data_IF_425681703512
#
_entry.id   IF_425681703512
#
_cell.length_a   1.000
_cell.length_b   1.000
_cell.length_c   1.000
_cell.angle_alpha   90.00
_cell.angle_beta   90.00
_cell.angle_gamma   90.00
#
_symmetry.space_group_name_H-M   'P 1'
#
loop_
_entity.id
_entity.type
_entity.pdbx_description
1 polymer ?
#
# COMPACT_ATOMS: atom_id res chain seq x y z
N UNK A 1 4.93 -5.56 -3.74
CA UNK A 1 5.38 -4.84 -2.79
C UNK A 1 6.97 -5.74 -2.18
N UNK A 2 6.53 -6.87 -1.43
CA UNK A 2 7.46 -7.82 -0.91
C UNK A 2 8.97 -8.35 -1.45
N UNK A 3 8.55 -8.52 -3.03
CA UNK A 3 9.98 -9.18 -3.93
C UNK A 3 10.75 -7.83 -4.36
N UNK A 4 9.81 -6.71 -4.37
CA UNK A 4 11.34 -5.77 -4.07
C UNK A 4 11.46 -5.14 -3.21
N UNK A 5 11.31 -5.78 -1.79
CA UNK A 5 12.20 -5.39 -0.97
C UNK A 5 13.30 -6.65 -0.83
N UNK A 6 12.95 -8.12 -1.51
CA UNK A 6 14.33 -8.90 -1.06
C UNK A 6 14.53 -9.02 -2.68
N UNK A 7 14.62 -7.96 -3.16
CA UNK A 7 15.59 -8.04 -5.03
C UNK A 7 16.47 -6.56 -4.42
N UNK A 8 15.84 -5.97 -3.10
CA UNK A 8 17.23 -4.97 -2.70
C UNK A 8 17.57 -5.73 -1.49
N UNK A 9 17.52 -6.72 -0.94
CA UNK A 9 18.14 -7.53 0.32
C UNK A 9 17.56 -7.36 1.24
N UNK A 10 16.65 -6.57 1.59
CA UNK A 10 16.01 -6.17 2.67
C UNK A 10 14.40 -7.87 2.90
N UNK A 11 15.35 -8.32 4.26
CA UNK A 11 14.41 -9.88 4.30
C UNK A 11 13.32 -9.26 5.42
N UNK A 12 12.16 -9.51 5.11
CA UNK A 12 10.73 -9.49 5.69
C UNK A 12 10.96 -10.27 7.08
N UNK A 13 11.92 -11.07 7.50
CA UNK A 13 12.31 -11.53 8.98
C UNK A 13 11.12 -11.30 9.96
N UNK A 14 10.96 -10.02 10.26
CA UNK A 14 10.26 -9.68 11.65
C UNK A 14 8.74 -9.42 11.13
N UNK A 15 8.49 -9.95 9.81
CA UNK A 15 6.69 -9.77 8.93
C UNK A 15 6.47 -11.16 9.84
N UNK A 16 5.89 -11.32 11.08
CA UNK A 16 4.94 -12.51 12.02
C UNK A 16 4.23 -11.95 12.88
N UNK A 17 3.49 -13.45 12.90
CA UNK A 17 2.15 -12.90 13.98
C UNK A 17 2.63 -12.49 15.41
N UNK A 18 4.29 -12.60 15.92
CA UNK A 18 4.80 -11.97 16.83
C UNK A 18 4.26 -10.78 17.11
N UNK A 19 4.65 -9.77 15.97
CA UNK A 19 5.24 -8.26 15.91
C UNK A 19 4.30 -7.66 15.05
N UNK A 20 3.52 -8.89 14.13
CA UNK A 20 2.01 -7.73 13.64
C UNK A 20 0.75 -8.36 13.73
N UNK A 21 -0.07 -7.72 14.06
CA UNK A 21 -1.43 -8.55 14.74
C UNK A 21 -2.09 -8.27 13.35
N UNK A 22 -3.22 -10.23 12.69
CA UNK A 22 -4.42 -9.89 12.28
C UNK A 22 -4.93 -8.27 12.00
N UNK A 23 -5.16 -7.91 10.49
CA UNK A 23 -5.98 -6.77 10.60
C UNK A 23 -7.04 -6.57 9.55
N UNK A 24 -8.18 -6.02 9.75
CA UNK A 24 -9.61 -6.20 9.38
C UNK A 24 -10.40 -7.33 9.60
N UNK A 25 -10.20 -8.18 11.36
CA UNK A 25 -11.39 -8.70 11.70
C UNK A 25 -10.35 -10.31 11.32
N UNK A 26 -9.29 -10.30 10.35
CA UNK A 26 -8.62 -11.27 9.85
C UNK A 26 -8.13 -12.14 11.29
N UNK A 27 -8.09 -14.21 11.06
CA UNK A 27 -8.15 -14.94 11.80
C UNK A 27 -6.04 -15.05 12.20
N UNK A 28 -5.49 -14.56 11.19
CA UNK A 28 -3.96 -14.69 10.99
C UNK A 28 -3.39 -13.77 10.00
N UNK A 29 -2.29 -13.42 9.61
CA UNK A 29 -1.55 -12.13 8.89
C UNK A 29 -1.33 -13.08 7.65
N UNK A 30 -1.55 -12.24 6.65
CA UNK A 30 -1.11 -12.39 5.33
C UNK A 30 0.21 -12.48 5.00
N UNK A 31 0.69 -13.66 5.13
CA UNK A 31 2.01 -14.19 5.02
C UNK A 31 1.87 -16.05 4.10
N UNK A 32 2.96 -15.46 3.44
CA UNK A 32 3.36 -16.79 2.44
C UNK A 32 5.05 -16.63 2.52
N UNK A 33 5.47 -17.78 2.34
CA UNK A 33 6.74 -18.26 1.76
C UNK A 33 7.29 -17.96 0.39
N UNK A 34 8.34 -16.80 -0.13
CA UNK A 34 8.43 -17.23 -1.49
C UNK A 34 9.85 -17.80 -1.67
N UNK A 35 10.52 -18.40 -2.23
CA UNK A 35 11.37 -18.70 -1.84
C UNK A 35 12.18 -18.72 -0.46
N UNK A 36 11.45 -19.53 0.74
CA UNK A 36 11.61 -19.52 1.75
C UNK A 36 11.45 -18.20 2.70
N UNK A 37 11.08 -17.26 1.46
CA UNK A 37 11.65 -15.17 2.19
C UNK A 37 9.79 -15.08 2.92
N UNK A 38 9.79 -14.71 3.71
CA UNK A 38 8.59 -13.73 4.43
C UNK A 38 7.87 -13.05 3.19
N UNK A 39 6.92 -13.16 2.90
CA UNK A 39 5.85 -12.19 2.12
C UNK A 39 4.75 -11.81 2.43
N UNK A 40 4.63 -10.23 2.65
CA UNK A 40 2.95 -10.11 3.01
C UNK A 40 1.95 -9.93 1.82
N UNK A 41 1.37 -10.24 2.01
CA UNK A 41 0.03 -10.41 0.82
C UNK A 41 -1.13 -9.26 1.33
N UNK A 42 -0.48 -8.68 2.21
CA UNK A 42 -2.02 -7.56 2.27
C UNK A 42 -1.22 -6.17 2.72
N UNK A 43 -1.70 -5.16 2.35
CA UNK A 43 -1.53 -4.12 2.38
C UNK A 43 -1.23 -3.70 3.53
N UNK A 44 -2.18 -3.71 4.75
CA UNK A 44 -2.29 -3.15 5.53
C UNK A 44 -1.24 -3.63 6.76
N UNK A 45 -1.05 -4.63 6.83
CA UNK A 45 -0.42 -5.53 7.68
C UNK A 45 1.34 -5.10 7.40
N UNK A 46 1.07 -4.86 6.08
CA UNK A 46 2.79 -4.89 5.46
C UNK A 46 3.33 -3.06 5.80
N UNK A 47 2.08 -2.42 5.85
CA UNK A 47 2.19 -1.02 6.56
C UNK A 47 2.28 -0.75 8.16
N UNK A 48 2.01 -1.67 8.72
CA UNK A 48 2.07 -2.05 10.06
C UNK A 48 3.54 -2.50 10.43
N UNK A 49 4.12 -3.23 9.51
CA UNK A 49 5.58 -3.84 9.29
C UNK A 49 6.08 -2.50 9.28
N UNK A 50 6.05 -1.84 8.34
CA UNK A 50 6.82 -0.56 8.13
C UNK A 50 6.91 0.85 9.36
N UNK A 51 5.58 0.89 10.04
CA UNK A 51 6.04 1.27 11.27
C UNK A 51 7.14 0.66 12.87
N UNK A 52 7.04 -0.63 12.20
CA UNK A 52 8.41 -1.14 12.92
C UNK A 52 9.71 -0.35 12.41
N UNK A 53 9.85 0.15 11.78
CA UNK A 53 11.01 0.79 11.27
C UNK A 53 12.09 -0.35 10.94
N UNK A 54 11.82 -1.98 9.87
CA UNK A 54 12.66 -2.78 10.18
C UNK A 54 13.57 -2.20 9.37
N UNK A 55 14.36 -1.80 8.36
CA UNK A 55 15.52 -1.63 7.97
C UNK A 55 15.52 0.05 7.97
N UNK A 56 17.47 0.65 7.41
CA UNK A 56 17.85 1.59 7.88
C UNK A 56 17.29 2.56 6.59
N UNK A 57 17.15 3.64 6.57
CA UNK A 57 16.82 4.83 5.79
C UNK A 57 15.39 4.80 5.58
N UNK A 58 14.39 4.33 6.06
CA UNK A 58 12.68 3.91 6.51
C UNK A 58 13.37 5.42 6.79
N UNK A 59 12.13 6.67 6.61
CA UNK A 59 11.51 7.76 7.81
C UNK A 59 10.35 6.84 8.30
N UNK A 60 9.59 7.87 9.28
CA UNK A 60 8.46 7.34 10.52
C UNK A 60 7.10 7.55 9.30
N UNK A 61 6.58 6.75 9.65
CA UNK A 61 5.09 6.90 8.64
C UNK A 61 4.56 7.93 9.14
N UNK A 62 3.96 8.72 7.99
CA UNK A 62 3.58 10.30 7.85
C UNK A 62 1.69 9.49 7.39
N UNK A 63 0.90 10.58 8.21
CA UNK A 63 -0.50 10.27 7.90
C UNK A 63 -1.40 11.57 7.12
N UNK A 64 -0.84 10.92 5.67
CA UNK A 64 -1.25 11.60 4.68
C UNK A 64 -2.77 11.75 4.38
N UNK A 65 -3.69 11.10 4.90
CA UNK A 65 -5.02 10.99 4.40
C UNK A 65 -5.68 12.62 3.64
N UNK A 66 -6.83 12.12 3.00
CA UNK A 66 -7.84 12.99 2.93
C UNK A 66 -7.10 13.04 0.81
N UNK A 67 -8.29 13.97 0.28
CA UNK A 67 -8.27 13.77 -1.22
C UNK A 67 -6.91 14.91 -2.13
N UNK A 68 -6.36 15.24 -0.61
CA UNK A 68 -5.11 15.85 -1.13
C UNK A 68 -3.69 15.44 -0.75
N UNK A 69 -3.84 14.10 -0.38
CA UNK A 69 -2.50 13.52 -0.38
C UNK A 69 -1.56 13.61 -1.21
N UNK A 70 -2.11 13.49 -2.40
CA UNK A 70 -0.96 13.73 -3.65
C UNK A 70 0.35 14.92 -3.32
N UNK A 71 -0.29 16.04 -2.82
CA UNK A 71 0.00 17.29 -2.73
C UNK A 71 0.84 17.29 -1.42
N UNK A 72 1.14 16.19 -0.61
CA UNK A 72 1.68 16.64 1.03
C UNK A 72 2.69 15.30 0.46
N UNK A 73 2.86 14.94 -0.36
CA UNK A 73 4.47 13.97 -0.52
C UNK A 73 5.15 14.47 -2.01
N UNK A 74 4.28 15.54 -3.10
CA UNK A 74 4.90 16.19 -4.18
C UNK A 74 6.47 16.06 -3.78
N UNK A 75 7.10 15.83 -4.47
CA UNK A 75 8.93 15.82 -5.01
C UNK A 75 9.46 14.81 -4.01
N UNK A 76 8.92 14.08 -2.79
CA UNK A 76 8.91 12.80 -2.23
C UNK A 76 9.44 12.05 -2.67
N UNK A 77 10.50 10.77 -2.47
CA UNK A 77 10.57 9.46 -2.87
C UNK A 77 9.98 8.65 -1.48
N UNK A 78 9.56 8.06 -1.63
CA UNK A 78 9.49 6.68 -0.47
C UNK A 78 7.88 5.51 -0.69
N UNK A 79 7.70 4.92 -0.12
CA UNK A 79 6.78 3.58 0.19
C UNK A 79 5.05 4.62 0.48
N UNK A 80 4.03 4.15 0.07
CA UNK A 80 2.52 4.77 0.32
C UNK A 80 1.80 3.84 0.18
N UNK A 81 1.13 3.70 1.57
CA UNK A 81 0.09 2.48 1.40
C UNK A 81 -1.22 3.13 1.66
N UNK A 82 -2.15 2.77 1.00
CA UNK A 82 -3.49 2.99 1.05
C UNK A 82 -4.41 1.95 1.47
N UNK A 83 -5.06 2.39 2.89
CA UNK A 83 -6.44 1.18 3.29
C UNK A 83 -7.44 1.82 3.47
N UNK A 84 -8.32 0.46 4.02
CA UNK A 84 -9.89 0.45 3.41
C UNK A 84 -10.15 1.14 1.87
N UNK A 85 -10.19 1.04 1.08
CA UNK A 85 -10.65 2.01 -0.03
C UNK A 85 -11.55 0.71 -1.07
N UNK A 86 -11.60 -0.14 -0.60
CA UNK A 86 -12.30 -1.41 -1.00
C UNK A 86 -12.87 -2.33 -0.39
N UNK A 87 -13.79 -2.89 -0.25
CA UNK A 87 -14.20 -4.09 0.65
C UNK A 87 -13.95 -5.55 0.01
N UNK A 88 -13.38 -6.02 1.19
CA UNK A 88 -13.31 -7.82 0.59
C UNK A 88 -14.39 -8.48 0.31
N UNK A 89 -14.73 -9.58 -0.18
CA UNK A 89 -16.35 -10.61 -0.09
C UNK A 89 -16.01 -10.52 1.31
N UNK A 90 -17.25 -10.73 1.89
CA UNK A 90 -17.72 -11.00 3.10
C UNK A 90 -17.17 -9.62 4.23
N UNK A 91 -16.61 -8.67 3.82
CA UNK A 91 -16.61 -7.35 4.67
C UNK A 91 -17.98 -6.54 4.56
N UNK A 92 -17.83 -5.67 5.59
CA UNK A 92 -18.97 -4.41 5.61
C UNK A 92 -17.74 -3.35 5.09
N UNK A 93 -18.41 -2.52 4.33
CA UNK A 93 -17.50 -1.03 4.39
C UNK A 93 -17.13 -0.34 5.14
N UNK A 94 -17.55 -0.49 6.57
CA UNK A 94 -17.07 0.27 7.86
C UNK A 94 -15.41 -0.60 8.32
N UNK A 95 -15.48 -1.86 7.99
CA UNK A 95 -14.38 -3.26 8.20
C UNK A 95 -13.67 -3.13 6.87
N UNK A 96 -13.23 -2.37 6.14
CA UNK A 96 -13.10 -2.92 4.59
C UNK A 96 -11.58 -2.51 4.83
N UNK A 97 -10.76 -4.13 4.62
CA UNK A 97 -9.56 -3.91 4.49
C UNK A 97 -8.73 -4.15 3.29
N UNK A 98 -9.44 -4.18 2.31
CA UNK A 98 -9.04 -3.85 0.55
C UNK A 98 -8.08 -2.37 0.50
N UNK A 99 -6.75 -3.10 0.51
CA UNK A 99 -5.64 -1.76 0.44
C UNK A 99 -4.84 -1.85 -0.80
N UNK A 100 -3.96 -0.78 -0.78
CA UNK A 100 -2.57 -1.06 -2.48
C UNK A 100 -1.65 -0.45 -1.39
N UNK A 101 -0.38 -1.03 -2.08
CA UNK A 101 1.21 -0.60 -1.32
C UNK A 101 1.93 -0.23 -2.09
N UNK A 102 2.37 0.79 -2.51
CA UNK A 102 3.32 0.80 -3.68
C UNK A 102 4.70 1.70 -3.56
N UNK A 103 5.49 1.95 -4.35
CA UNK A 103 6.70 2.76 -4.62
C UNK A 103 6.00 4.67 -5.04
N UNK A 104 6.35 5.63 -4.16
CA UNK A 104 6.25 6.81 -4.89
C UNK A 104 8.04 7.62 -5.42
N UNK A 105 7.53 7.93 -6.85
CA UNK A 105 8.57 8.45 -7.30
C UNK A 105 8.88 10.08 -7.24
N UNK A 106 8.18 10.83 -6.08
CA UNK A 106 7.84 12.56 -6.09
C UNK A 106 6.79 12.54 -7.22
N UNK A 107 6.47 12.12 -7.95
CA UNK A 107 5.59 12.47 -9.03
C UNK A 107 4.30 11.36 -8.98
N UNK A 108 4.74 9.93 -9.16
CA UNK A 108 3.49 8.90 -9.92
C UNK A 108 3.79 8.00 -8.70
N UNK A 109 2.95 6.88 -8.30
CA UNK A 109 2.95 5.47 -7.90
C UNK A 109 3.35 4.79 -9.03
N UNK A 110 4.64 3.50 -8.91
CA UNK A 110 5.39 2.82 -9.57
C UNK A 110 4.42 2.05 -10.60
N UNK A 111 4.33 2.64 -12.24
CA UNK A 111 3.48 1.97 -13.14
C UNK A 111 4.48 0.43 -13.22
N UNK A 112 3.48 -0.21 -12.64
CA UNK A 112 3.72 -1.99 -12.55
C UNK A 112 2.75 -2.47 -13.84
N UNK A 113 1.80 -2.24 -14.33
CA UNK A 113 0.91 -2.32 -15.06
C UNK A 113 0.12 -1.66 -16.23
N UNK A 114 0.17 -2.03 -17.56
CA UNK A 114 -0.89 -1.17 -18.68
C UNK A 114 -1.87 -0.55 -17.88
N UNK A 115 -2.58 -1.38 -16.96
CA UNK A 115 -4.02 -0.70 -16.51
C UNK A 115 -3.53 0.31 -15.32
N UNK A 116 -2.18 0.49 -14.69
CA UNK A 116 -1.77 1.03 -13.65
C UNK A 116 -1.43 2.36 -14.56
N UNK A 117 -0.91 2.14 -15.80
CA UNK A 117 -0.39 3.39 -16.95
C UNK A 117 -1.39 4.03 -17.29
N UNK A 118 -2.12 3.36 -17.49
CA UNK A 118 -3.99 4.02 -17.98
C UNK A 118 -4.49 4.99 -16.58
N UNK A 119 -4.33 4.24 -15.65
CA UNK A 119 -5.12 4.49 -14.59
C UNK A 119 -3.90 6.29 -13.59
N UNK A 120 -2.65 5.79 -14.22
CA UNK A 120 -1.71 7.33 -13.64
C UNK A 120 -2.03 7.93 -14.70
N UNK A 121 -1.97 7.73 -15.80
CA UNK A 121 -2.35 9.44 -17.10
C UNK A 121 -3.72 9.91 -16.53
N UNK A 122 -4.45 8.64 -16.28
CA UNK A 122 -5.88 9.37 -16.09
C UNK A 122 -6.04 10.24 -15.09
N UNK A 123 -5.11 9.85 -14.08
CA UNK A 123 -5.21 10.57 -12.66
C UNK A 123 -4.18 11.83 -12.62
N UNK A 124 -3.46 11.65 -13.41
CA UNK A 124 -2.37 13.28 -13.76
C UNK A 124 -3.48 13.96 -14.83
N UNK A 125 -4.43 13.43 -15.36
CA UNK A 125 -5.24 14.34 -16.21
C UNK A 125 -6.41 14.69 -15.84
N UNK A 126 -6.45 14.61 -14.04
CA UNK A 126 -7.69 14.96 -13.56
C UNK A 126 -8.77 13.61 -13.04
N UNK A 127 -9.04 12.31 -13.66
CA UNK A 127 -9.62 11.25 -13.47
C UNK A 127 -9.34 10.95 -12.18
N UNK A 128 -9.74 10.68 -11.36
CA UNK A 128 -9.97 10.11 -9.87
C UNK A 128 -10.09 8.60 -9.90
N UNK A 129 -11.19 8.28 -10.20
CA UNK A 129 -11.91 7.31 -10.83
C UNK A 129 -12.21 6.74 -12.21
N UNK A 130 -12.33 5.43 -11.95
CA UNK A 130 -12.85 4.56 -13.63
C UNK A 130 -13.51 3.70 -13.47
N UNK A 131 -14.72 3.45 -13.64
CA UNK A 131 -15.35 2.40 -13.34
C UNK A 131 -15.20 1.48 -12.18
N UNK A 132 -15.04 2.26 -11.21
CA UNK A 132 -15.13 1.51 -9.58
C UNK A 132 -15.29 0.13 -9.02
N UNK A 133 -15.21 -0.84 -8.80
CA UNK A 133 -15.69 -2.24 -8.66
C UNK A 133 -16.10 -3.32 -9.85
N UNK A 134 -14.92 -2.73 -11.16
CA UNK A 134 -15.37 -3.77 -12.21
C UNK A 134 -13.92 -4.65 -12.26
N UNK A 135 -13.85 -5.26 -12.98
CA UNK A 135 -11.84 -6.08 -13.16
C UNK A 135 -11.57 -5.31 -14.15
N UNK A 136 -11.68 -4.07 -14.39
CA UNK A 136 -11.03 -2.91 -15.89
C UNK A 136 -11.06 -1.60 -14.90
N UNK A 137 -11.28 -1.32 -13.99
CA UNK A 137 -11.21 0.05 -13.16
C UNK A 137 -10.74 0.21 -12.18
N UNK A 138 -10.15 1.33 -11.95
CA UNK A 138 -9.31 2.18 -10.96
C UNK A 138 -10.38 2.96 -9.87
N UNK A 139 -10.19 2.80 -8.79
CA UNK A 139 -10.82 3.55 -7.59
C UNK A 139 -10.29 4.75 -7.18
N UNK A 140 -10.77 6.08 -6.97
CA UNK A 140 -10.28 7.14 -6.29
C UNK A 140 -9.47 6.54 -4.74
N UNK A 141 -8.21 6.53 -4.77
CA UNK A 141 -6.97 6.56 -3.51
C UNK A 141 -7.49 7.44 -2.37
N UNK A 142 -8.10 8.34 -2.45
CA UNK A 142 -8.40 9.36 -1.99
C UNK A 142 -9.33 8.91 -1.25
N UNK A 143 -10.50 8.17 -1.26
CA UNK A 143 -11.35 7.49 -0.55
C UNK A 143 -10.69 6.30 0.49
N UNK A 144 -9.46 6.01 0.59
CA UNK A 144 -8.75 5.32 1.36
C UNK A 144 -9.34 5.96 2.99
N UNK A 145 -9.27 5.06 3.97
CA UNK A 145 -9.66 5.49 5.44
C UNK A 145 -8.80 5.65 5.97
N UNK A 146 -7.42 5.42 5.40
CA UNK A 146 -5.86 5.57 5.70
C UNK A 146 -4.76 5.88 5.05
N UNK A 147 -4.02 6.78 4.24
CA UNK A 147 -3.28 6.84 3.77
C UNK A 147 -1.90 7.09 4.36
N UNK A 148 -1.00 6.20 4.79
CA UNK A 148 0.56 6.19 5.38
C UNK A 148 1.43 6.73 4.05
N UNK A 149 2.67 7.86 4.39
CA UNK A 149 3.83 7.82 3.81
C UNK A 149 4.81 7.56 4.49
N UNK A 150 5.97 6.32 4.02
CA UNK A 150 7.45 6.58 4.64
C UNK A 150 8.30 6.95 3.37
N UNK A 151 8.96 7.99 3.71
CA UNK A 151 9.61 8.56 3.34
C UNK A 151 11.18 7.79 2.88
N UNK A 152 11.96 7.45 2.18
CA UNK A 152 13.01 6.79 1.64
C UNK A 152 14.10 7.47 1.82
N UNK A 153 15.23 7.34 1.93
CA UNK A 153 16.10 8.35 1.78
C UNK A 153 17.57 7.51 1.78
#
# INVERSE_FOLDING_TARGET
MSVAFHGVGIEMKSFSSRLIKPLGGQPSIGRILLDGKATATRANELGAWLELLPFAGLGRGENITGRDWEAKIKGRTGIVMFDGYWTRAGERAENASGGHIDLWNGTRLTISSPLNALAAIGRQLGRRSFRPGSAMGWSDLGNSNRILFWEVR
#
